data_IF_799658077090
#
_entry.id   IF_799658077090
#
_cell.length_a   1.000
_cell.length_b   1.000
_cell.length_c   1.000
_cell.angle_alpha   90.00
_cell.angle_beta   90.00
_cell.angle_gamma   90.00
#
_symmetry.space_group_name_H-M   'P 1'
#
loop_
_entity.id
_entity.type
_entity.pdbx_description
1 polymer ?
#
# COMPACT_ATOMS: atom_id res chain seq x y z
N UNK A 1 47.79 -17.07 -59.67
CA UNK A 1 47.70 -16.72 -60.53
C UNK A 1 46.06 -17.26 -61.60
N UNK A 2 44.92 -16.21 -61.16
CA UNK A 2 43.85 -16.75 -62.75
C UNK A 2 43.07 -15.95 -62.01
N UNK A 3 41.70 -14.94 -62.30
CA UNK A 3 40.81 -14.41 -61.16
C UNK A 3 39.32 -14.93 -62.60
N UNK A 4 38.73 -14.64 -62.00
CA UNK A 4 37.30 -14.64 -62.45
C UNK A 4 36.21 -14.46 -61.48
N UNK A 5 35.76 -13.39 -60.99
CA UNK A 5 34.93 -12.48 -61.98
C UNK A 5 33.03 -13.32 -62.39
N UNK A 6 32.37 -12.54 -61.08
CA UNK A 6 31.21 -12.92 -61.00
C UNK A 6 30.40 -11.60 -61.17
N UNK A 7 29.40 -11.83 -61.94
CA UNK A 7 27.69 -10.65 -62.29
C UNK A 7 27.43 -10.21 -60.57
N UNK A 8 26.78 -8.98 -60.38
CA UNK A 8 25.84 -8.79 -59.88
C UNK A 8 24.07 -9.15 -60.75
N UNK A 9 23.60 -9.60 -59.59
CA UNK A 9 22.14 -9.63 -60.12
C UNK A 9 21.24 -8.92 -59.47
N UNK A 10 20.62 -8.07 -60.07
CA UNK A 10 19.30 -7.64 -59.63
C UNK A 10 18.47 -8.04 -59.19
N UNK A 11 17.64 -8.42 -58.12
CA UNK A 11 16.62 -8.77 -57.50
C UNK A 11 15.59 -7.87 -57.15
N UNK A 12 14.67 -7.00 -58.44
CA UNK A 12 13.57 -6.22 -57.71
C UNK A 12 12.87 -6.99 -56.88
N UNK A 13 12.60 -7.12 -55.77
CA UNK A 13 11.64 -7.77 -55.18
C UNK A 13 10.81 -6.56 -53.97
N UNK A 14 9.51 -6.77 -54.51
CA UNK A 14 8.62 -5.27 -54.20
C UNK A 14 8.61 -5.52 -52.48
N UNK A 15 8.63 -4.72 -51.74
CA UNK A 15 8.26 -3.88 -50.19
C UNK A 15 6.95 -4.31 -50.34
N UNK A 16 6.17 -5.50 -49.96
CA UNK A 16 5.07 -5.39 -49.24
C UNK A 16 5.35 -4.88 -47.58
N UNK A 17 4.68 -3.38 -47.54
CA UNK A 17 4.54 -2.61 -46.36
C UNK A 17 3.39 -3.83 -45.58
N UNK A 18 3.59 -4.78 -45.10
CA UNK A 18 2.83 -5.13 -43.78
C UNK A 18 2.53 -4.11 -42.72
N UNK A 19 1.58 -3.06 -43.02
CA UNK A 19 0.83 -2.24 -41.50
C UNK A 19 0.78 -3.28 -40.26
N UNK A 20 2.14 -2.95 -39.65
CA UNK A 20 2.15 -3.20 -38.08
C UNK A 20 1.09 -2.13 -37.57
N UNK A 21 0.02 -2.73 -37.72
CA UNK A 21 -1.14 -2.55 -36.17
C UNK A 21 -1.11 -1.87 -35.43
N UNK A 22 0.40 -1.05 -34.67
CA UNK A 22 0.93 -1.00 -33.60
C UNK A 22 -0.84 -0.57 -32.82
N UNK A 23 -0.67 -1.84 -32.10
CA UNK A 23 -1.12 -1.36 -30.62
C UNK A 23 -1.24 -0.44 -29.66
N UNK A 24 -1.81 0.55 -29.66
CA UNK A 24 -1.52 1.57 -29.04
C UNK A 24 -2.03 1.12 -27.91
N UNK A 25 -0.89 0.80 -27.13
CA UNK A 25 -0.69 0.33 -25.07
C UNK A 25 -1.08 1.97 -25.00
N UNK A 26 -2.43 1.81 -24.55
CA UNK A 26 -2.79 2.77 -23.30
C UNK A 26 -1.48 2.59 -22.25
N UNK A 27 -0.53 3.68 -21.76
CA UNK A 27 -0.07 3.55 -20.68
C UNK A 27 -0.99 3.03 -19.84
N UNK A 28 -0.48 1.83 -19.54
CA UNK A 28 -0.69 1.43 -17.81
C UNK A 28 -0.61 2.26 -17.03
N UNK A 29 -1.20 2.63 -16.27
CA UNK A 29 -1.03 3.32 -14.65
C UNK A 29 -0.12 2.75 -14.21
N UNK A 30 1.12 3.23 -13.98
CA UNK A 30 2.40 2.45 -13.22
C UNK A 30 1.93 2.22 -11.89
N UNK A 31 2.02 1.24 -11.42
CA UNK A 31 1.97 0.95 -9.87
C UNK A 31 2.79 0.66 -9.31
N UNK A 32 4.13 1.16 -9.70
CA UNK A 32 5.42 1.44 -8.52
C UNK A 32 5.64 2.83 -8.10
N UNK A 33 5.10 3.94 -9.04
CA UNK A 33 5.05 5.22 -9.11
C UNK A 33 4.31 5.73 -7.13
N UNK A 34 5.10 6.66 -6.89
CA UNK A 34 4.40 7.48 -5.43
C UNK A 34 3.22 7.67 -5.51
N UNK A 35 2.25 8.20 -6.65
CA UNK A 35 0.54 8.78 -6.74
C UNK A 35 0.37 7.18 -6.90
N UNK A 36 0.93 5.74 -7.08
CA UNK A 36 -0.02 4.66 -7.11
C UNK A 36 -0.18 4.24 -5.91
N UNK A 37 0.36 4.63 -4.51
CA UNK A 37 0.35 4.08 -2.77
C UNK A 37 -1.46 4.27 -2.83
N UNK A 38 -1.81 5.91 -2.57
CA UNK A 38 -2.66 6.36 -2.39
C UNK A 38 -3.59 7.00 -3.45
N UNK A 39 -4.40 6.87 -4.28
CA UNK A 39 -5.06 7.56 -5.45
C UNK A 39 -5.37 9.31 -4.57
N UNK A 40 -5.14 9.96 -5.71
CA UNK A 40 -5.82 11.48 -5.43
C UNK A 40 -7.05 11.99 -5.26
N UNK A 41 -7.48 13.15 -4.38
CA UNK A 41 -8.68 13.41 -4.05
C UNK A 41 -9.32 12.46 -2.90
N UNK A 42 -8.18 11.31 -1.99
CA UNK A 42 -8.83 10.87 -1.32
C UNK A 42 -8.83 11.18 0.11
N UNK A 43 -8.16 12.99 0.36
CA UNK A 43 -7.81 13.45 1.94
C UNK A 43 -9.23 14.41 1.50
N UNK A 44 -9.76 14.43 2.41
CA UNK A 44 -10.69 15.88 2.06
C UNK A 44 -10.05 17.30 2.60
N UNK A 45 -9.56 18.57 2.21
CA UNK A 45 -9.43 19.83 2.27
C UNK A 45 -9.03 20.42 3.32
N UNK A 46 -9.93 20.16 4.80
CA UNK A 46 -10.59 20.60 5.94
C UNK A 46 -9.09 20.16 6.67
N UNK A 47 -8.07 19.74 5.98
CA UNK A 47 -7.19 19.39 6.73
C UNK A 47 -5.14 20.50 6.31
N UNK A 48 -4.60 20.80 7.82
CA UNK A 48 -3.94 21.47 7.50
C UNK A 48 -3.04 21.28 6.60
N UNK A 49 -2.63 19.65 6.14
CA UNK A 49 -1.80 19.57 4.96
C UNK A 49 -2.66 19.24 3.61
N UNK A 50 -1.99 19.79 2.70
CA UNK A 50 -2.79 19.27 1.32
C UNK A 50 -2.93 17.26 1.38
N UNK A 51 -3.95 17.24 0.35
CA UNK A 51 -4.01 15.46 -0.08
C UNK A 51 -2.98 15.56 -0.68
N UNK A 52 -2.40 15.78 -1.51
CA UNK A 52 -0.77 15.78 -1.68
C UNK A 52 0.33 15.19 -1.05
N UNK A 53 0.20 16.53 -0.13
CA UNK A 53 1.33 16.16 0.98
C UNK A 53 1.14 15.11 1.85
N UNK A 54 -0.14 14.66 2.29
CA UNK A 54 -1.04 13.56 2.67
C UNK A 54 0.03 12.06 1.90
N UNK A 55 -0.63 12.00 0.98
CA UNK A 55 -0.65 11.20 0.38
C UNK A 55 1.28 10.51 0.04
N UNK A 56 2.40 11.60 -0.15
CA UNK A 56 3.37 11.85 -0.27
C UNK A 56 4.15 11.18 1.18
N UNK A 57 3.81 11.84 2.39
CA UNK A 57 4.21 11.31 3.79
C UNK A 57 3.82 9.70 4.16
N UNK A 58 2.29 9.43 3.85
CA UNK A 58 2.27 8.01 3.95
C UNK A 58 2.71 6.86 2.65
N UNK A 59 3.14 7.57 1.57
CA UNK A 59 3.90 6.46 0.74
C UNK A 59 5.55 6.27 1.11
N UNK A 60 5.92 7.04 1.59
CA UNK A 60 7.44 7.15 2.25
C UNK A 60 7.73 5.88 2.75
N UNK A 61 7.06 5.72 3.82
CA UNK A 61 7.52 4.70 4.83
C UNK A 61 7.41 3.13 4.11
N UNK A 62 6.19 3.19 3.23
CA UNK A 62 5.88 2.14 1.78
C UNK A 62 7.02 1.84 0.84
N UNK A 63 7.17 2.24 0.37
CA UNK A 63 8.39 2.77 -0.37
C UNK A 63 9.47 2.64 0.17
N UNK A 64 10.18 3.32 0.90
CA UNK A 64 11.17 2.40 1.92
C UNK A 64 11.13 1.03 1.93
N UNK A 65 10.31 0.22 2.61
CA UNK A 65 9.71 -1.06 2.93
C UNK A 65 9.74 -1.74 1.97
N UNK A 66 9.26 -1.49 0.26
CA UNK A 66 9.02 -1.98 -0.81
C UNK A 66 8.01 -2.50 -1.35
N UNK A 67 6.86 -2.07 0.16
CA UNK A 67 5.71 -2.73 0.02
C UNK A 67 4.81 -2.27 -1.55
N UNK A 68 3.65 -3.39 -1.87
CA UNK A 68 3.10 -3.20 -2.57
C UNK A 68 1.89 -2.18 -2.74
N UNK A 69 1.60 -1.22 -3.58
CA UNK A 69 -0.20 -0.58 -3.71
C UNK A 69 -1.10 -1.29 -3.58
N UNK A 70 -1.58 -1.42 -2.40
CA UNK A 70 -2.85 -1.91 -2.35
C UNK A 70 -4.45 -1.66 -2.93
N UNK A 71 -4.37 -0.05 -3.58
CA UNK A 71 -5.20 1.10 -4.34
C UNK A 71 -4.86 0.46 -5.68
N UNK A 72 -3.62 -0.15 -6.15
CA UNK A 72 -3.51 -0.20 -7.63
C UNK A 72 -3.63 -2.10 -8.06
N UNK A 73 -3.70 -2.95 -6.63
CA UNK A 73 -4.09 -3.94 -6.60
C UNK A 73 -5.25 -4.78 -7.61
N UNK A 74 -4.89 -5.76 -8.57
CA UNK A 74 -6.05 -6.21 -9.28
C UNK A 74 -7.46 -6.38 -8.88
N UNK A 75 -8.42 -6.81 -9.20
CA UNK A 75 -9.31 -7.30 -8.72
C UNK A 75 -9.17 -9.15 -7.85
N UNK A 76 -9.06 -9.61 -8.53
CA UNK A 76 -7.79 -11.34 -8.05
C UNK A 76 -7.05 -11.36 -7.11
N UNK A 77 -6.77 -9.77 -6.83
CA UNK A 77 -5.19 -9.88 -5.75
C UNK A 77 -6.00 -10.73 -4.82
N UNK A 78 -4.92 -11.09 -3.58
CA UNK A 78 -5.06 -11.44 -2.04
C UNK A 78 -6.29 -10.20 -1.44
N UNK A 79 -7.20 -10.71 -0.81
CA UNK A 79 -7.80 -9.97 0.35
C UNK A 79 -6.47 -9.49 1.36
N UNK A 80 -6.40 -7.71 0.81
CA UNK A 80 -5.06 -7.38 1.88
C UNK A 80 -5.81 -6.10 2.85
N UNK A 81 -5.24 -6.14 4.02
CA UNK A 81 -5.35 -5.09 4.85
C UNK A 81 -3.68 -5.04 5.48
N UNK A 82 -3.95 -3.20 5.45
CA UNK A 82 -2.27 -2.73 6.16
C UNK A 82 -2.68 -1.65 7.14
N UNK A 83 -1.83 -1.80 7.66
CA UNK A 83 -1.95 -0.34 9.05
C UNK A 83 -0.45 -0.07 8.65
N UNK A 84 -0.35 1.46 8.55
CA UNK A 84 0.18 2.52 8.79
C UNK A 84 0.42 2.94 9.55
N UNK A 85 0.86 2.98 10.81
CA UNK A 85 0.94 3.87 12.22
C UNK A 85 2.63 4.89 12.16
N UNK A 86 1.85 6.00 12.16
CA UNK A 86 2.78 6.97 11.98
C UNK A 86 3.16 7.54 13.66
N UNK A 87 4.11 7.51 14.46
CA UNK A 87 3.75 8.74 15.56
C UNK A 87 4.48 9.52 15.81
N UNK A 88 4.54 10.67 16.81
CA UNK A 88 5.83 11.94 16.90
C UNK A 88 6.57 11.44 17.75
N UNK A 89 6.54 10.55 19.07
CA UNK A 89 7.38 10.35 20.01
C UNK A 89 8.17 8.80 19.50
N UNK A 90 7.57 7.43 17.97
CA UNK A 90 7.89 6.20 18.25
C UNK A 90 8.11 6.28 16.56
N UNK A 91 8.74 4.92 16.72
CA UNK A 91 9.49 4.26 15.18
C UNK A 91 7.93 3.88 14.54
N UNK A 92 7.97 4.50 12.90
CA UNK A 92 6.85 3.81 12.07
C UNK A 92 7.06 2.85 12.27
N UNK A 93 5.65 2.03 12.20
CA UNK A 93 5.30 0.87 11.98
C UNK A 93 4.37 0.70 10.69
N UNK A 94 4.83 -0.45 9.72
CA UNK A 94 3.90 -1.22 9.10
C UNK A 94 3.71 -2.59 8.95
N UNK A 95 2.37 -2.86 9.06
CA UNK A 95 1.52 -4.10 9.51
C UNK A 95 0.59 -4.60 8.05
N UNK A 96 0.50 -5.39 7.03
CA UNK A 96 0.39 -5.81 5.99
C UNK A 96 -0.26 -7.67 6.77
N UNK A 97 -1.71 -7.66 6.28
CA UNK A 97 -2.04 -8.92 6.42
C UNK A 97 -2.91 -9.00 4.88
N UNK A 98 -2.75 -9.98 4.57
CA UNK A 98 -2.80 -10.63 2.66
C UNK A 98 -3.49 -12.23 3.06
N UNK A 99 -4.57 -12.34 2.27
CA UNK A 99 -5.28 -13.96 2.39
C UNK A 99 -5.53 -13.78 0.84
N UNK A 100 -5.55 -15.56 0.90
CA UNK A 100 -5.75 -15.41 -0.57
C UNK A 100 -6.25 -17.45 -0.55
N UNK A 101 -6.65 -17.81 -1.38
CA UNK A 101 -6.61 -19.20 -1.02
C UNK A 101 -5.58 -20.92 -0.58
N UNK A 102 -4.68 -19.96 -0.25
CA UNK A 102 -3.92 -20.95 0.18
C UNK A 102 -3.64 -20.57 2.03
N UNK A 103 -4.58 -19.35 2.48
CA UNK A 103 -4.61 -18.88 3.85
C UNK A 103 -3.99 -17.50 3.72
N UNK A 104 -3.46 -16.99 5.01
CA UNK A 104 -3.25 -15.27 5.19
C UNK A 104 -2.08 -15.61 5.79
N UNK A 105 -1.07 -14.39 5.38
CA UNK A 105 0.24 -13.89 5.99
C UNK A 105 0.15 -12.54 6.67
N UNK A 106 1.29 -12.52 7.65
CA UNK A 106 1.19 -11.42 8.10
C UNK A 106 2.64 -10.58 7.99
N UNK A 107 3.01 -9.81 7.05
CA UNK A 107 4.32 -8.90 7.55
C UNK A 107 4.05 -7.77 7.72
N UNK A 108 5.02 -7.44 8.87
CA UNK A 108 5.61 -6.26 10.17
C UNK A 108 6.63 -5.77 10.06
N UNK A 109 6.99 -4.63 9.91
CA UNK A 109 8.44 -3.94 9.73
C UNK A 109 8.28 -2.80 10.16
N UNK A 110 9.12 -2.48 11.31
CA UNK A 110 9.55 -1.20 11.73
C UNK A 110 10.32 -0.35 11.53
N UNK A 111 10.36 1.32 10.87
CA UNK A 111 12.00 1.79 10.35
C UNK A 111 12.54 2.77 11.50
N UNK A 112 13.77 3.52 11.20
CA UNK A 112 14.10 3.91 12.18
C UNK A 112 13.90 5.38 12.69
N UNK A 113 13.34 5.82 11.62
CA UNK A 113 12.62 7.02 11.64
C UNK A 113 12.11 7.42 12.96
N UNK A 114 12.11 8.78 12.95
CA UNK A 114 10.97 9.27 14.21
C UNK A 114 10.35 10.50 13.81
N UNK A 115 8.80 10.46 14.36
CA UNK A 115 8.21 11.49 13.71
C UNK A 115 7.82 11.60 12.02
N UNK A 116 7.17 12.46 11.75
CA UNK A 116 6.65 12.57 10.30
C UNK A 116 7.69 13.32 9.50
N UNK A 117 8.79 13.21 9.32
CA UNK A 117 9.86 14.07 8.28
C UNK A 117 10.31 12.91 7.35
N UNK A 118 11.26 11.76 8.05
CA UNK A 118 11.49 10.89 7.42
C UNK A 118 11.15 9.61 8.17
N UNK A 119 11.19 8.86 7.10
CA UNK A 119 10.59 7.36 7.57
C UNK A 119 11.97 6.58 8.02
N UNK A 120 13.62 6.68 7.78
CA UNK A 120 14.31 6.44 8.11
C UNK A 120 14.61 4.44 6.72
N UNK A 121 15.54 4.28 8.23
CA UNK A 121 16.16 2.56 7.31
C UNK A 121 14.99 1.44 8.03
N UNK A 122 14.89 0.15 7.22
CA UNK A 122 14.80 -0.60 8.31
C UNK A 122 15.54 -0.95 9.23
N UNK A 123 14.63 -1.29 10.65
CA UNK A 123 15.20 -1.56 11.71
C UNK A 123 14.73 -3.01 12.25
N UNK A 124 13.39 -3.42 12.04
CA UNK A 124 12.58 -4.57 12.35
C UNK A 124 12.12 -4.96 11.04
N UNK A 125 11.72 -6.87 10.69
CA UNK A 125 10.91 -6.87 10.07
C UNK A 125 10.26 -8.40 10.37
N UNK A 126 9.13 -8.87 10.53
CA UNK A 126 8.91 -10.33 10.48
C UNK A 126 7.58 -10.70 9.58
N UNK A 127 7.62 -12.07 8.84
CA UNK A 127 6.70 -12.86 7.77
C UNK A 127 6.16 -14.08 9.13
N UNK A 128 5.03 -14.25 9.37
CA UNK A 128 4.19 -15.15 9.60
C UNK A 128 2.85 -15.50 9.00
N UNK A 129 2.64 -16.99 9.07
CA UNK A 129 1.35 -17.56 8.60
C UNK A 129 0.49 -17.25 9.08
N UNK A 130 -0.74 -16.83 9.00
CA UNK A 130 -1.76 -16.42 10.06
C UNK A 130 -2.68 -18.04 10.54
N UNK A 131 -3.09 -17.86 11.58
CA UNK A 131 -4.04 -19.14 11.62
C UNK A 131 -5.69 -18.68 11.26
N UNK A 132 -5.95 -19.76 10.64
CA UNK A 132 -8.11 -19.48 10.27
C UNK A 132 -8.59 -18.49 11.14
N UNK A 133 -8.07 -18.90 12.51
CA UNK A 133 -8.97 -18.17 13.90
C UNK A 133 -8.36 -16.90 13.57
N UNK A 134 -7.22 -16.90 13.60
CA UNK A 134 -6.56 -15.35 13.59
C UNK A 134 -7.09 -14.20 12.28
N UNK A 135 -7.17 -15.06 11.18
CA UNK A 135 -7.46 -14.17 10.14
C UNK A 135 -8.95 -13.47 10.25
N UNK A 136 -9.80 -14.50 11.08
CA UNK A 136 -11.51 -14.57 10.92
C UNK A 136 -11.33 -13.54 12.54
N UNK A 137 -10.73 -13.22 13.49
CA UNK A 137 -10.62 -12.31 13.68
C UNK A 137 -10.37 -11.24 13.66
N UNK A 138 -9.81 -10.94 12.66
CA UNK A 138 -9.61 -9.77 11.70
C UNK A 138 -10.61 -9.27 10.94
N UNK A 139 -11.16 -10.15 10.05
CA UNK A 139 -12.15 -9.93 9.19
C UNK A 139 -13.71 -9.63 10.65
N UNK A 140 -13.69 -9.91 11.44
CA UNK A 140 -14.97 -10.05 12.60
C UNK A 140 -15.04 -8.50 13.58
N UNK A 141 -12.81 -7.90 13.26
CA UNK A 141 -12.81 -6.77 13.68
C UNK A 141 -13.36 -5.69 12.45
N UNK A 142 -13.14 -5.72 11.55
CA UNK A 142 -13.10 -5.02 10.09
C UNK A 142 -14.82 -4.57 10.14
N UNK A 143 -15.69 -5.92 10.47
CA UNK A 143 -16.83 -5.73 10.35
C UNK A 143 -17.39 -4.96 11.56
N UNK A 144 -16.94 -5.15 12.62
CA UNK A 144 -17.38 -4.26 14.02
C UNK A 144 -17.00 -3.00 13.90
N UNK A 145 -16.00 -2.65 13.22
CA UNK A 145 -15.83 -1.19 13.25
C UNK A 145 -16.71 -0.85 11.59
N UNK A 146 -17.20 -1.14 11.03
CA UNK A 146 -17.85 -0.79 9.83
C UNK A 146 -16.96 -0.55 9.07
N UNK A 147 -15.35 -0.87 8.60
CA UNK A 147 -14.30 -0.89 8.38
C UNK A 147 -14.61 -0.11 6.76
N UNK A 148 -16.15 -0.35 5.74
CA UNK A 148 -15.98 -0.17 4.68
C UNK A 148 -17.19 0.80 4.38
N UNK A 149 -17.09 1.28 5.43
CA UNK A 149 -18.44 2.42 5.10
C UNK A 149 -17.88 3.95 6.37
N UNK A 150 -17.04 3.20 7.00
CA UNK A 150 -16.10 4.75 7.25
C UNK A 150 -15.65 5.61 6.36
N UNK A 151 -16.06 7.17 7.44
CA UNK A 151 -15.39 8.25 6.13
C UNK A 151 -13.31 8.19 6.57
N UNK A 152 -13.30 8.73 5.12
CA UNK A 152 -12.07 8.51 5.15
C UNK A 152 -10.93 9.06 6.09
N UNK A 153 -11.53 10.46 6.70
CA UNK A 153 -11.03 11.18 7.39
C UNK A 153 -11.87 11.55 8.62
N UNK A 154 -11.60 11.67 9.68
CA UNK A 154 -12.47 11.82 10.99
C UNK A 154 -12.17 13.53 10.94
N UNK A 155 -12.47 14.17 12.31
CA UNK A 155 -11.93 15.48 12.98
C UNK A 155 -10.65 14.98 13.37
N UNK A 156 -9.57 15.67 13.10
CA UNK A 156 -8.03 15.48 13.09
C UNK A 156 -7.37 16.55 13.93
N UNK A 157 -7.33 16.31 15.08
CA UNK A 157 -6.11 17.22 15.97
C UNK A 157 -5.52 16.83 17.20
N UNK A 158 -4.21 16.51 17.14
CA UNK A 158 -3.55 16.87 18.64
C UNK A 158 -2.17 17.01 18.18
N UNK A 159 -1.23 17.56 19.49
CA UNK A 159 0.04 17.60 19.16
C UNK A 159 0.79 16.69 19.53
N UNK A 160 0.66 15.90 20.33
CA UNK A 160 0.78 13.86 20.45
C UNK A 160 0.09 13.86 20.12
N UNK A 161 0.64 12.36 20.01
CA UNK A 161 -0.11 11.00 19.44
C UNK A 161 0.63 10.53 17.96
N UNK A 162 -0.40 9.92 17.35
CA UNK A 162 0.18 9.04 16.17
C UNK A 162 -1.02 8.84 15.25
N UNK A 163 -0.55 9.22 13.89
CA UNK A 163 -1.60 8.82 12.31
C UNK A 163 -1.84 6.95 12.75
N UNK A 164 -3.00 6.54 12.58
CA UNK A 164 -3.32 5.48 12.24
C UNK A 164 -4.14 5.37 11.13
N UNK A 165 -3.18 4.64 10.14
CA UNK A 165 -4.16 4.52 8.51
C UNK A 165 -4.27 3.36 8.68
N UNK A 166 -5.38 3.15 8.13
CA UNK A 166 -5.51 1.46 7.83
C UNK A 166 -6.28 1.64 6.37
N UNK A 167 -5.75 1.06 5.62
CA UNK A 167 -6.52 0.45 4.09
C UNK A 167 -6.58 -0.57 3.97
N UNK A 168 -7.70 -0.80 2.76
CA UNK A 168 -8.30 -2.25 2.90
C UNK A 168 -8.60 -2.43 1.00
N UNK A 169 -7.96 -4.02 0.99
CA UNK A 169 -8.27 -4.14 -0.52
C UNK A 169 -9.23 -5.35 -1.01
N UNK A 170 -10.36 -5.35 -1.80
CA UNK A 170 -11.04 -6.79 -1.85
C UNK A 170 -11.90 -6.55 -2.98
N UNK A 171 -11.53 -7.72 -3.34
CA UNK A 171 -12.37 -7.66 -4.90
C UNK A 171 -12.25 -6.31 -5.49
N UNK A 172 -11.36 -6.24 -5.93
CA UNK A 172 -11.35 -4.35 -6.59
C UNK A 172 -11.86 -3.30 -5.83
N UNK A 173 -12.43 -3.43 -5.07
CA UNK A 173 -12.60 -2.17 -4.05
C UNK A 173 -11.64 -2.04 -3.08
N UNK A 174 -11.20 -0.59 -3.00
CA UNK A 174 -10.05 0.02 -2.32
C UNK A 174 -10.57 0.97 -1.15
N UNK A 175 -10.64 1.01 -0.07
CA UNK A 175 -11.22 1.80 1.15
C UNK A 175 -9.33 2.13 2.30
N UNK A 176 -9.82 3.05 2.71
CA UNK A 176 -8.67 3.78 3.41
C UNK A 176 -9.49 4.52 4.41
N UNK A 177 -9.23 4.63 6.20
CA UNK A 177 -9.96 5.40 7.31
C UNK A 177 -8.49 5.46 7.43
N UNK A 178 -8.81 7.32 7.84
CA UNK A 178 -7.54 7.87 8.66
C UNK A 178 -8.05 8.43 9.69
N UNK A 179 -6.93 8.29 11.21
CA UNK A 179 -7.46 8.48 12.78
C UNK A 179 -6.22 9.46 13.19
N UNK A 180 -6.21 10.38 13.90
CA UNK A 180 -5.18 10.87 14.68
C UNK A 180 -5.53 10.59 16.01
N UNK A 181 -4.23 9.29 16.60
CA UNK A 181 -4.90 9.19 18.23
C UNK A 181 -6.29 8.71 18.02
N UNK A 182 -6.72 7.63 17.41
CA UNK A 182 -8.40 7.45 18.01
C UNK A 182 -8.62 7.18 19.08
N UNK A 183 -9.89 7.64 19.68
CA UNK A 183 -10.35 6.90 20.92
C UNK A 183 -10.65 5.75 21.13
N UNK A 184 -10.92 5.76 22.23
CA UNK A 184 -11.12 4.30 22.65
C UNK A 184 -13.04 3.65 21.62
N UNK A 185 -12.94 2.70 21.08
CA UNK A 185 -13.98 2.16 20.30
C UNK A 185 -13.16 0.94 18.74
N UNK A 186 -14.05 0.65 18.46
CA UNK A 186 -14.33 0.02 17.38
C UNK A 186 -12.87 0.03 16.03
N UNK A 187 -12.75 1.02 16.10
CA UNK A 187 -11.61 1.82 15.20
C UNK A 187 -10.17 1.74 15.83
N UNK A 188 -9.78 1.83 17.13
CA UNK A 188 -8.55 1.89 17.98
C UNK A 188 -8.61 0.20 17.93
N UNK A 189 -9.65 -0.37 18.45
CA UNK A 189 -9.22 -1.94 18.82
C UNK A 189 -8.91 -2.35 17.51
N UNK A 190 -9.58 -1.89 16.40
CA UNK A 190 -9.20 -2.86 15.28
C UNK A 190 -7.36 -2.40 15.38
N UNK A 191 -6.99 -1.07 15.22
CA UNK A 191 -5.61 -0.48 14.75
C UNK A 191 -5.02 -1.68 16.24
N UNK A 192 -5.10 -1.69 16.78
CA UNK A 192 -4.29 -2.75 18.04
C UNK A 192 -4.47 -4.20 17.89
N UNK A 193 -5.17 -4.45 17.08
CA UNK A 193 -5.57 -6.02 16.24
C UNK A 193 -4.03 -6.30 15.45
N UNK A 194 -3.66 -5.17 14.72
CA UNK A 194 -2.90 -5.58 13.72
C UNK A 194 -1.18 -5.89 14.41
N UNK A 195 -1.08 -5.09 15.73
CA UNK A 195 -0.27 -5.62 16.50
C UNK A 195 0.08 -6.70 16.92
N UNK A 196 -1.12 -6.80 17.87
CA UNK A 196 -1.41 -8.45 18.50
C UNK A 196 -1.43 -9.47 17.83
N UNK A 197 -1.71 -9.28 16.48
CA UNK A 197 -1.43 -10.37 15.35
C UNK A 197 0.09 -10.34 15.22
N UNK A 198 0.75 -9.19 14.98
CA UNK A 198 2.44 -9.30 14.82
C UNK A 198 3.06 -9.78 15.87
N UNK A 199 2.54 -10.40 16.81
CA UNK A 199 3.22 -9.83 18.26
C UNK A 199 3.99 -8.79 18.65
N UNK A 200 3.87 -7.77 18.25
CA UNK A 200 4.71 -6.88 18.72
C UNK A 200 4.03 -5.86 19.79
N UNK A 201 4.62 -5.20 20.30
CA UNK A 201 4.36 -4.16 20.99
C UNK A 201 3.49 -3.04 20.77
N UNK A 202 2.45 -2.95 21.19
CA UNK A 202 1.08 -2.11 20.84
C UNK A 202 1.56 -0.84 21.26
N UNK A 203 1.48 0.69 20.75
CA UNK A 203 1.40 2.31 21.07
C UNK A 203 0.30 2.22 22.45
N UNK A 204 0.98 3.16 23.12
CA UNK A 204 0.50 3.29 24.24
C UNK A 204 -0.74 4.39 24.17
N UNK A 205 -1.77 4.11 25.13
CA UNK A 205 -3.06 5.13 25.52
C UNK A 205 -2.52 6.37 25.62
N UNK A 206 -2.80 7.18 24.34
CA UNK A 206 -2.12 8.35 24.16
C UNK A 206 -0.82 9.06 23.45
N UNK A 207 -0.59 8.39 23.21
CA UNK A 207 0.57 8.05 21.73
C UNK A 207 -0.22 7.81 20.17
#
# INVERSE_FOLDING_TARGET
>A
MTGKGWRAVIILGGFALLGLAGCAQTPGRSCADEASYFPAGLFPSQYPASDELRRRRYAAPLQRLGEPSLACAPAEAAESYRLLWLNNLAHPVVIRVSADGEGATLAAAQLSGWGWAEPGEPLARSLQRLTTEDWQRLRKALQRADFWHLPTSGTLYGVHGGQWVIEGQRGGHYHLVDRWSPAAGEFRELGELFFDLAGWLRPEPGQ
#
